data_IF_502292704545
#
_entry.id   IF_502292704545
#
_cell.length_a   1.000
_cell.length_b   1.000
_cell.length_c   1.000
_cell.angle_alpha   90.00
_cell.angle_beta   90.00
_cell.angle_gamma   90.00
#
_symmetry.space_group_name_H-M   'P 1'
#
loop_
_entity.id
_entity.type
_entity.pdbx_description
1 polymer ?
#
# COMPACT_ATOMS: atom_id res chain seq x y z
N UNK A 1 -12.47 4.64 -15.20
CA UNK A 1 -14.13 4.68 -15.09
C UNK A 1 -14.86 3.43 -15.51
N UNK A 2 -15.70 2.43 -15.00
CA UNK A 2 -16.02 1.58 -15.66
C UNK A 2 -17.64 2.06 -15.88
N UNK A 3 -17.95 2.09 -17.18
CA UNK A 3 -19.28 2.60 -16.86
C UNK A 3 -20.54 1.60 -17.59
N UNK A 4 -21.82 1.39 -17.11
CA UNK A 4 -22.76 0.23 -17.49
C UNK A 4 -22.99 -0.51 -18.66
N UNK A 5 -22.40 0.83 -19.53
CA UNK A 5 -22.94 0.23 -21.11
C UNK A 5 -21.82 -0.84 -21.24
N UNK A 6 -20.85 -0.35 -20.95
CA UNK A 6 -19.24 -1.36 -21.50
C UNK A 6 -19.46 -3.31 -20.76
N UNK A 7 -20.77 -3.31 -19.51
CA UNK A 7 -20.87 -4.54 -18.96
C UNK A 7 -22.07 -4.81 -19.81
N UNK A 8 -23.00 -4.35 -20.02
CA UNK A 8 -23.98 -4.21 -21.20
C UNK A 8 -23.98 -4.81 -22.53
N UNK A 9 -22.87 -4.75 -22.69
CA UNK A 9 -22.12 -4.54 -24.50
C UNK A 9 -21.34 -6.01 -23.84
N UNK A 10 -20.84 -6.27 -23.19
CA UNK A 10 -20.04 -7.61 -22.56
C UNK A 10 -20.73 -8.51 -22.91
N UNK A 11 -21.95 -8.57 -21.71
CA UNK A 11 -23.20 -9.50 -21.30
C UNK A 11 -23.91 -10.05 -22.91
N UNK A 12 -24.02 -8.62 -23.86
CA UNK A 12 -24.83 -9.06 -25.34
C UNK A 12 -23.68 -10.02 -26.02
N UNK A 13 -22.42 -9.98 -25.94
CA UNK A 13 -21.45 -10.99 -26.34
C UNK A 13 -21.53 -11.97 -25.69
N UNK A 14 -22.07 -12.11 -25.24
CA UNK A 14 -22.15 -13.69 -24.14
C UNK A 14 -20.99 -13.83 -23.13
N UNK A 15 -20.93 -13.39 -22.77
CA UNK A 15 -20.04 -12.93 -21.71
C UNK A 15 -19.87 -13.62 -20.70
N UNK A 16 -19.45 -14.00 -19.76
CA UNK A 16 -19.64 -14.85 -18.37
C UNK A 16 -19.24 -13.45 -17.23
N UNK A 17 -19.82 -13.47 -16.14
CA UNK A 17 -19.47 -12.41 -14.93
C UNK A 17 -17.95 -12.44 -14.48
N UNK A 18 -17.46 -13.61 -14.88
CA UNK A 18 -15.76 -13.93 -14.11
C UNK A 18 -15.13 -13.41 -15.35
N UNK A 19 -15.10 -13.59 -16.62
CA UNK A 19 -14.82 -13.09 -17.57
C UNK A 19 -14.62 -11.77 -17.99
N UNK A 20 -15.67 -10.97 -17.66
CA UNK A 20 -15.98 -9.33 -17.49
C UNK A 20 -14.72 -9.16 -16.55
N UNK A 21 -15.11 -9.67 -15.32
CA UNK A 21 -14.24 -9.36 -14.40
C UNK A 21 -12.30 -9.31 -15.12
N UNK A 22 -12.07 -10.66 -15.34
CA UNK A 22 -10.56 -10.74 -15.96
C UNK A 22 -9.98 -9.98 -17.11
N UNK A 23 -11.28 -10.03 -17.96
CA UNK A 23 -10.59 -9.24 -19.20
C UNK A 23 -11.31 -7.91 -19.34
N UNK A 24 -12.02 -7.22 -18.58
CA UNK A 24 -12.13 -5.75 -19.00
C UNK A 24 -11.93 -5.03 -17.15
N UNK A 25 -12.65 -5.24 -16.41
CA UNK A 25 -12.27 -4.63 -15.45
C UNK A 25 -10.73 -4.69 -14.92
N UNK A 26 -10.04 -6.08 -14.59
CA UNK A 26 -8.74 -6.05 -14.04
C UNK A 26 -7.61 -5.24 -14.94
N UNK A 27 -7.47 -5.22 -15.93
CA UNK A 27 -6.82 -4.73 -17.24
C UNK A 27 -7.05 -2.87 -16.71
N UNK A 28 -8.50 -2.51 -16.99
CA UNK A 28 -8.89 -1.36 -16.44
C UNK A 28 -8.83 -0.57 -15.40
N UNK A 29 -8.80 -1.25 -14.21
CA UNK A 29 -8.14 -1.25 -12.76
C UNK A 29 -6.40 -1.36 -12.54
N UNK A 30 -5.93 -2.01 -13.13
CA UNK A 30 -4.35 -2.41 -12.61
C UNK A 30 -3.91 -1.26 -12.13
N UNK A 31 -3.79 0.18 -12.67
CA UNK A 31 -2.92 1.07 -12.13
C UNK A 31 -3.49 1.29 -10.75
N UNK A 32 -5.03 1.62 -10.84
CA UNK A 32 -5.79 2.10 -9.70
C UNK A 32 -5.41 0.88 -8.40
N UNK A 33 -5.37 -0.29 -8.73
CA UNK A 33 -5.13 -1.66 -7.80
C UNK A 33 -3.87 -1.36 -7.38
N UNK A 34 -2.67 -1.21 -8.68
CA UNK A 34 -1.09 -1.35 -8.14
C UNK A 34 -1.07 0.07 -6.84
N UNK A 35 -1.89 1.61 -7.58
CA UNK A 35 -2.06 2.32 -6.78
C UNK A 35 -2.34 2.04 -5.18
N UNK A 36 -3.79 1.51 -5.12
CA UNK A 36 -3.81 1.04 -3.62
C UNK A 36 -3.13 0.08 -2.87
N UNK A 37 -2.66 -0.93 -3.52
CA UNK A 37 -1.87 -1.18 -2.79
C UNK A 37 -0.47 -0.72 -2.48
N UNK A 38 0.17 -0.09 -3.13
CA UNK A 38 0.78 0.23 -2.59
C UNK A 38 1.06 1.77 -1.33
N UNK A 39 -0.16 2.16 -1.55
CA UNK A 39 -0.96 3.27 -0.12
C UNK A 39 -1.27 1.99 1.17
N UNK A 40 -1.87 1.00 1.08
CA UNK A 40 -2.24 0.41 2.13
C UNK A 40 -0.44 -0.52 2.56
N UNK A 41 0.25 -0.86 1.71
CA UNK A 41 1.69 -1.25 2.07
C UNK A 41 2.42 0.15 2.66
N UNK A 42 2.92 1.22 2.28
CA UNK A 42 3.27 1.94 3.24
C UNK A 42 2.18 2.54 4.54
N UNK A 43 0.87 2.21 4.52
CA UNK A 43 0.04 2.42 5.46
C UNK A 43 0.21 1.39 6.81
N UNK A 44 0.34 0.11 6.40
CA UNK A 44 0.67 -1.27 7.30
C UNK A 44 2.38 -0.53 7.78
N UNK A 45 2.88 -0.87 6.62
CA UNK A 45 4.41 -0.71 7.51
C UNK A 45 4.46 0.56 8.70
N UNK A 46 3.57 1.43 8.69
CA UNK A 46 3.73 2.85 9.85
C UNK A 46 2.72 2.41 10.97
N UNK A 47 2.14 1.45 10.77
CA UNK A 47 0.71 0.75 11.97
C UNK A 47 1.33 0.00 12.98
N UNK A 48 1.19 1.13 14.21
CA UNK A 48 2.10 1.20 15.45
C UNK A 48 1.45 0.53 16.57
N UNK A 49 -0.36 0.66 16.84
CA UNK A 49 -0.71 -0.26 17.23
C UNK A 49 -1.01 -1.34 17.21
N UNK A 50 -1.71 -2.23 16.15
CA UNK A 50 -1.92 -3.57 15.70
C UNK A 50 -0.28 -3.83 16.09
N UNK A 51 0.72 -3.67 15.86
CA UNK A 51 2.33 -4.25 15.91
C UNK A 51 2.11 -4.35 17.22
N UNK A 52 2.28 -3.39 18.23
CA UNK A 52 2.57 -3.13 19.72
C UNK A 52 1.11 -4.20 20.61
N UNK A 53 0.12 -4.47 19.71
CA UNK A 53 -1.06 -5.55 20.33
C UNK A 53 -0.52 -7.24 20.01
N UNK A 54 -0.29 -6.82 19.13
CA UNK A 54 -0.26 -8.71 18.43
C UNK A 54 1.48 -8.88 18.60
N UNK A 55 2.24 -8.47 19.33
CA UNK A 55 3.89 -8.69 19.46
C UNK A 55 3.73 -10.21 19.76
N UNK A 56 5.00 -10.66 19.64
CA UNK A 56 5.39 -11.87 19.94
C UNK A 56 6.42 -12.08 20.80
N UNK A 57 6.69 -12.23 21.73
CA UNK A 57 8.05 -11.73 22.55
C UNK A 57 9.07 -11.99 21.82
N UNK A 58 10.02 -11.15 22.05
CA UNK A 58 11.06 -10.96 21.01
C UNK A 58 11.15 -11.13 19.50
N UNK A 59 10.25 -10.16 18.94
CA UNK A 59 10.30 -9.41 17.67
C UNK A 59 10.32 -7.95 17.66
N UNK A 60 10.97 -7.32 17.63
CA UNK A 60 10.90 -5.64 17.48
C UNK A 60 10.74 -5.16 15.82
N UNK A 61 9.99 -4.55 15.48
CA UNK A 61 9.83 -4.28 13.96
C UNK A 61 10.19 -2.72 14.07
N UNK A 62 10.66 -1.95 13.54
CA UNK A 62 11.55 -0.70 12.86
C UNK A 62 10.45 -0.08 14.10
N UNK A 63 9.30 -0.11 13.69
CA UNK A 63 8.80 1.26 14.61
C UNK A 63 8.64 0.88 15.93
N UNK A 64 8.36 -0.22 16.27
CA UNK A 64 8.76 -0.46 17.86
C UNK A 64 9.91 0.03 18.45
N UNK A 65 10.90 -0.30 18.01
CA UNK A 65 12.44 0.20 18.37
C UNK A 65 12.44 1.50 18.61
N UNK A 66 11.77 2.13 16.85
CA UNK A 66 11.84 3.70 17.37
C UNK A 66 11.10 4.14 18.38
N UNK A 67 10.19 3.56 18.97
CA UNK A 67 8.92 4.06 20.04
C UNK A 67 10.03 4.24 21.09
N UNK A 68 10.50 2.83 21.32
CA UNK A 68 10.82 2.29 22.63
C UNK A 68 12.18 3.20 22.81
N UNK A 69 13.16 3.49 21.69
CA UNK A 69 14.20 4.89 21.76
C UNK A 69 13.67 5.99 22.16
N UNK A 70 12.26 6.64 21.71
CA UNK A 70 11.67 7.59 21.87
C UNK A 70 11.37 7.72 23.44
N UNK A 71 10.73 6.47 23.88
CA UNK A 71 10.31 6.75 25.10
C UNK A 71 11.58 6.65 26.01
N UNK A 72 12.73 6.22 25.63
CA UNK A 72 13.84 6.74 26.61
C UNK A 72 14.16 7.62 26.54
N UNK A 73 14.38 8.43 25.61
CA UNK A 73 14.53 9.56 25.74
C UNK A 73 16.14 9.67 25.00
N UNK A 74 16.27 8.43 23.92
CA UNK A 74 17.76 8.51 23.24
C UNK A 74 17.53 8.90 21.94
N UNK A 75 17.49 10.05 21.52
CA UNK A 75 17.27 10.79 20.32
C UNK A 75 18.41 10.03 18.98
N UNK A 76 19.84 10.33 19.84
CA UNK A 76 20.80 10.07 18.91
C UNK A 76 20.54 8.66 18.34
N UNK A 77 20.20 7.45 19.06
CA UNK A 77 19.75 6.40 18.57
C UNK A 77 18.76 6.25 17.70
N UNK A 78 17.61 6.51 18.24
CA UNK A 78 16.07 6.87 17.15
C UNK A 78 16.42 7.48 15.97
N UNK A 79 17.10 8.51 15.66
CA UNK A 79 17.43 8.91 14.23
C UNK A 79 17.70 7.28 13.24
N UNK A 80 18.32 6.89 13.28
CA UNK A 80 18.64 5.59 12.66
C UNK A 80 17.42 4.81 12.00
N UNK A 81 16.62 4.83 12.87
CA UNK A 81 15.67 3.77 12.92
C UNK A 81 13.90 4.26 12.30
N UNK A 82 14.39 5.42 12.61
CA UNK A 82 13.82 6.34 12.27
C UNK A 82 13.54 6.74 10.85
N UNK A 83 14.75 7.53 10.60
CA UNK A 83 15.46 7.66 9.09
C UNK A 83 15.40 6.34 7.75
N UNK A 84 15.55 5.54 8.66
CA UNK A 84 15.02 3.93 7.30
C UNK A 84 13.55 3.68 7.40
N UNK A 85 12.67 4.03 8.12
CA UNK A 85 11.21 3.96 8.34
C UNK A 85 11.08 5.21 6.77
N UNK A 86 11.56 6.38 7.09
CA UNK A 86 11.11 7.15 5.91
C UNK A 86 11.67 6.85 4.98
N UNK A 87 12.90 6.42 4.75
CA UNK A 87 13.73 5.77 3.30
C UNK A 87 12.69 4.41 2.58
N UNK A 88 12.48 3.99 3.32
CA UNK A 88 11.88 3.00 2.70
C UNK A 88 10.36 2.89 2.36
N UNK A 89 9.75 3.98 3.24
CA UNK A 89 8.33 4.64 2.57
C UNK A 89 8.06 5.67 1.65
N UNK A 90 9.39 6.28 1.78
CA UNK A 90 9.63 7.13 0.35
C UNK A 90 9.63 6.79 -0.99
N UNK A 91 9.96 4.90 -0.90
CA UNK A 91 9.86 4.56 -2.16
C UNK A 91 9.13 4.13 -2.91
N UNK A 92 8.09 3.47 -2.29
CA UNK A 92 6.68 3.32 -2.98
C UNK A 92 5.96 4.82 -3.16
N UNK A 93 6.38 5.93 -2.14
CA UNK A 93 5.48 7.25 -2.74
C UNK A 93 6.06 7.57 -3.97
N UNK A 94 7.17 7.89 -3.95
CA UNK A 94 8.19 8.21 -5.45
C UNK A 94 7.66 6.79 -6.94
N UNK A 95 7.50 6.32 -6.71
CA UNK A 95 6.79 5.30 -7.39
C UNK A 95 5.51 5.13 -8.06
N UNK A 96 4.25 5.73 -6.53
CA UNK A 96 3.09 6.26 -6.81
C UNK A 96 3.26 7.24 -7.43
N UNK A 97 3.89 7.96 -6.82
CA UNK A 97 4.02 9.67 -7.79
C UNK A 97 4.32 9.74 -9.17
N UNK A 98 4.90 8.81 -9.50
CA UNK A 98 5.55 8.79 -11.20
C UNK A 98 4.22 7.75 -11.75
N UNK A 99 3.80 6.86 -11.09
CA UNK A 99 2.39 6.24 -11.77
C UNK A 99 1.39 6.93 -12.19
N UNK A 100 1.42 8.48 -11.00
CA UNK A 100 -0.01 8.91 -11.31
C UNK A 100 0.56 9.88 -11.98
N UNK A 101 1.77 10.57 -12.20
CA UNK A 101 2.25 11.43 -13.17
C UNK A 101 1.75 10.99 -14.67
N UNK A 102 2.38 9.76 -14.78
CA UNK A 102 2.37 8.95 -16.33
C UNK A 102 1.02 8.53 -16.58
N UNK A 103 -0.59 9.02 -15.73
CA UNK A 103 -1.49 8.80 -16.44
C UNK A 103 -2.54 9.71 -16.61
N UNK A 104 -1.59 11.33 -16.56
CA UNK A 104 -2.94 12.23 -17.24
C UNK A 104 -2.19 11.89 -18.69
#
# INVERSE_FOLDING_TARGET
>A
RITPAMDGTAALLGAKPWEMIRRIHLPLLRRSVLTALLFVFVDVMKELPATLLLRPFNLDTLAVATYQLAADERLSELALPALSIVLVGLLPVILLSRAISKGR
#
